data_IF_472740084029
#
_entry.id   IF_472740084029
#
_cell.length_a   1.000
_cell.length_b   1.000
_cell.length_c   1.000
_cell.angle_alpha   90.00
_cell.angle_beta   90.00
_cell.angle_gamma   90.00
#
_symmetry.space_group_name_H-M   'P 1'
#
loop_
_entity.id
_entity.type
_entity.pdbx_description
1 polymer ?
#
# COMPACT_ATOMS: atom_id res chain seq x y z
N UNK A 1 15.56 18.82 16.55
CA UNK A 1 14.43 18.29 15.28
C UNK A 1 12.74 18.83 15.65
N UNK A 2 12.46 18.51 17.23
CA UNK A 2 11.09 18.57 17.28
C UNK A 2 10.71 19.97 17.39
N UNK A 3 11.35 20.68 17.57
CA UNK A 3 10.82 22.37 17.33
C UNK A 3 10.36 23.11 16.05
N UNK A 4 11.38 22.19 15.10
CA UNK A 4 10.99 23.31 13.56
C UNK A 4 10.29 22.78 13.15
N UNK A 5 9.45 21.42 13.95
CA UNK A 5 8.27 20.61 12.61
C UNK A 5 6.81 22.04 12.96
N UNK A 6 7.07 23.01 13.83
CA UNK A 6 5.93 23.56 13.79
C UNK A 6 5.80 24.71 12.74
N UNK A 7 6.78 25.06 11.95
CA UNK A 7 7.49 25.96 10.97
C UNK A 7 7.50 25.12 9.44
N UNK A 8 6.80 23.83 9.64
CA UNK A 8 6.32 23.10 8.37
C UNK A 8 5.30 23.68 7.70
N UNK A 9 5.33 23.89 6.21
CA UNK A 9 4.59 24.24 5.63
C UNK A 9 3.61 22.80 4.79
N UNK A 10 3.06 23.34 4.43
CA UNK A 10 1.80 21.58 3.66
C UNK A 10 2.85 20.77 2.96
N UNK A 11 3.76 21.03 2.03
CA UNK A 11 4.48 20.27 1.19
C UNK A 11 5.68 20.19 2.10
N UNK A 12 6.53 20.67 3.02
CA UNK A 12 8.02 20.08 3.84
C UNK A 12 6.65 18.87 4.59
N UNK A 13 5.39 19.20 5.31
CA UNK A 13 5.10 18.18 6.20
C UNK A 13 4.37 16.87 5.63
N UNK A 14 3.69 17.62 3.90
CA UNK A 14 3.58 15.82 3.32
C UNK A 14 4.84 15.16 2.72
N UNK A 15 5.58 15.81 2.44
CA UNK A 15 7.08 15.38 2.19
C UNK A 15 7.88 14.32 3.17
N UNK A 16 7.91 15.23 4.36
CA UNK A 16 7.98 14.39 5.80
C UNK A 16 7.46 13.30 5.95
N UNK A 17 6.45 12.97 5.95
CA UNK A 17 5.35 11.52 6.00
C UNK A 17 5.18 10.37 5.18
N UNK A 18 5.24 11.34 4.00
CA UNK A 18 5.30 10.24 2.60
C UNK A 18 6.76 9.65 2.85
N UNK A 19 8.03 10.21 3.38
CA UNK A 19 9.39 9.71 3.58
C UNK A 19 9.27 8.45 4.44
N UNK A 20 8.62 9.17 5.42
CA UNK A 20 8.24 8.11 6.46
C UNK A 20 7.57 6.73 6.12
N UNK A 21 6.49 6.87 5.71
CA UNK A 21 5.46 6.39 5.10
C UNK A 21 6.29 4.90 4.36
N UNK A 22 6.74 5.71 3.16
CA UNK A 22 8.07 4.53 2.10
C UNK A 22 8.90 3.55 2.96
N UNK A 23 9.41 4.31 3.99
CA UNK A 23 10.65 3.81 4.91
C UNK A 23 9.69 2.76 6.18
N UNK A 24 8.38 3.01 6.18
CA UNK A 24 7.47 2.22 7.01
C UNK A 24 8.27 2.87 8.45
N UNK A 25 8.83 3.80 8.97
CA UNK A 25 9.33 4.27 9.58
C UNK A 25 8.67 5.19 10.44
N UNK A 26 7.95 5.38 12.17
CA UNK A 26 6.82 6.00 13.05
C UNK A 26 7.69 7.06 13.15
N UNK A 27 6.93 8.41 12.63
CA UNK A 27 7.30 9.48 13.59
C UNK A 27 6.81 10.05 14.84
N UNK A 28 6.87 9.78 15.60
CA UNK A 28 6.00 9.60 17.08
C UNK A 28 6.04 10.94 17.34
N UNK A 29 7.33 11.64 17.84
CA UNK A 29 7.29 13.10 18.32
C UNK A 29 6.48 13.98 16.98
N UNK A 30 6.55 13.61 15.50
CA UNK A 30 6.34 14.56 14.45
C UNK A 30 4.74 14.17 14.74
N UNK A 31 4.17 13.00 14.51
CA UNK A 31 2.57 12.84 14.78
C UNK A 31 1.88 13.38 15.69
N UNK A 32 2.49 13.10 16.81
CA UNK A 32 2.31 14.06 18.24
C UNK A 32 2.01 15.18 18.04
N UNK A 33 3.09 16.66 17.74
CA UNK A 33 3.17 17.31 17.20
C UNK A 33 2.14 17.76 16.20
N UNK A 34 2.50 17.26 14.88
CA UNK A 34 0.85 17.75 14.30
C UNK A 34 -0.69 17.63 15.05
N UNK A 35 -1.03 16.79 15.34
CA UNK A 35 -1.77 16.30 16.46
C UNK A 35 -2.70 17.82 17.29
N UNK A 36 -1.20 18.29 17.62
CA UNK A 36 -1.54 19.21 19.24
C UNK A 36 -1.65 20.77 17.60
N UNK A 37 -1.12 20.51 16.42
CA UNK A 37 -0.65 21.44 15.44
C UNK A 37 -2.03 21.95 14.92
N UNK A 38 -2.69 20.65 14.56
CA UNK A 38 -4.50 20.79 13.84
C UNK A 38 -5.25 20.34 14.81
N UNK A 39 -6.12 21.06 14.47
CA UNK A 39 -7.25 21.23 16.23
C UNK A 39 -8.52 21.40 15.00
N UNK A 40 -9.82 20.63 15.59
CA UNK A 40 -10.82 20.69 15.00
C UNK A 40 -11.43 22.09 14.51
N UNK A 41 -11.48 22.73 15.08
CA UNK A 41 -11.78 24.63 14.87
C UNK A 41 -10.20 25.40 14.37
N UNK A 42 -9.70 25.23 14.01
CA UNK A 42 -8.09 25.91 13.36
C UNK A 42 -8.63 25.30 11.62
N UNK A 43 -9.40 25.81 11.25
CA UNK A 43 -9.94 26.22 9.86
C UNK A 43 -8.69 26.87 8.62
N UNK A 44 -7.47 27.38 9.26
CA UNK A 44 -5.98 27.46 8.81
C UNK A 44 -5.62 26.61 8.21
N UNK A 45 -5.32 25.67 9.09
CA UNK A 45 -3.91 24.74 9.07
C UNK A 45 -3.89 23.74 8.39
N UNK A 46 -5.57 23.09 8.32
CA UNK A 46 -5.41 21.77 7.22
C UNK A 46 -5.71 22.58 5.86
N UNK A 47 -6.60 23.34 5.63
CA UNK A 47 -7.31 24.16 4.71
C UNK A 47 -5.97 24.84 3.62
N UNK A 48 -4.94 24.73 4.23
CA UNK A 48 -3.58 25.65 2.95
C UNK A 48 -2.89 24.04 2.58
N UNK A 49 -3.48 22.92 2.71
CA UNK A 49 -3.33 21.81 1.68
C UNK A 49 -4.27 21.49 0.49
N UNK A 50 -3.22 21.25 -0.40
CA UNK A 50 -4.05 21.09 -1.85
C UNK A 50 -4.37 19.93 -1.63
N UNK A 51 -5.62 19.02 -2.79
CA UNK A 51 -5.81 17.83 -2.59
C UNK A 51 -5.02 16.90 -2.92
N UNK A 52 -4.19 16.90 -3.82
CA UNK A 52 -2.99 15.96 -3.48
C UNK A 52 -2.09 15.43 -2.31
N UNK A 53 -1.79 16.93 -1.52
CA UNK A 53 -0.95 16.63 -0.51
C UNK A 53 -2.06 16.10 0.54
N UNK A 54 -3.40 16.36 0.96
CA UNK A 54 -4.42 15.74 1.35
C UNK A 54 -4.54 14.82 1.34
N UNK A 55 -4.41 13.85 0.32
CA UNK A 55 -4.49 12.47 -0.01
C UNK A 55 -3.16 11.73 -0.13
N UNK A 56 -2.18 12.59 -0.20
CA UNK A 56 -1.06 12.08 0.25
C UNK A 56 -0.74 11.98 1.71
N UNK A 57 -1.30 12.96 2.65
CA UNK A 57 -0.89 12.95 3.93
C UNK A 57 -2.07 11.76 4.42
N UNK A 58 -3.37 11.58 4.05
CA UNK A 58 -4.19 10.30 4.25
C UNK A 58 -3.38 9.10 4.16
N UNK A 59 -3.03 8.51 3.09
CA UNK A 59 -2.27 7.91 2.57
C UNK A 59 -0.67 7.58 3.50
N UNK A 60 -0.26 8.83 3.95
CA UNK A 60 1.03 8.09 4.69
C UNK A 60 0.87 7.55 5.95
N UNK A 61 -0.78 7.92 6.59
CA UNK A 61 -0.87 8.14 8.06
C UNK A 61 -1.31 6.54 7.85
N UNK A 62 -2.02 6.18 7.08
CA UNK A 62 -2.65 4.94 6.63
C UNK A 62 -1.74 3.69 6.63
N UNK A 63 -0.28 3.54 5.96
CA UNK A 63 0.61 2.96 6.17
C UNK A 63 1.54 2.52 7.32
N UNK A 64 1.38 4.20 7.70
CA UNK A 64 1.88 4.18 9.09
C UNK A 64 0.95 3.73 10.20
N UNK A 65 -0.43 2.77 9.80
CA UNK A 65 -1.32 2.25 10.75
C UNK A 65 -1.85 3.43 11.83
N UNK A 66 -2.19 4.70 11.63
CA UNK A 66 -2.60 6.10 12.52
C UNK A 66 -3.79 5.95 12.31
N UNK A 67 -5.22 4.96 11.74
CA UNK A 67 -6.49 5.47 11.32
C UNK A 67 -7.47 5.30 12.64
N UNK A 68 -6.91 5.10 13.68
CA UNK A 68 -7.55 5.22 15.15
C UNK A 68 -7.50 6.55 15.58
N UNK A 69 -6.28 7.64 15.25
CA UNK A 69 -5.69 8.46 15.59
C UNK A 69 -6.56 9.70 15.71
N UNK A 70 -6.62 10.80 16.34
CA UNK A 70 -7.32 12.37 15.95
C UNK A 70 -6.82 12.98 14.68
N UNK A 71 -5.79 12.74 14.26
CA UNK A 71 -4.67 13.34 13.07
C UNK A 71 -5.57 13.10 12.17
N UNK A 72 -5.49 11.25 12.21
CA UNK A 72 -6.36 11.32 10.44
C UNK A 72 -7.71 11.61 10.42
N UNK A 73 -8.34 11.32 11.29
CA UNK A 73 -9.80 11.98 10.97
C UNK A 73 -9.71 13.33 10.72
N UNK A 74 -9.03 14.36 11.24
CA UNK A 74 -8.63 15.72 10.96
C UNK A 74 -8.53 15.90 9.68
N UNK A 75 -7.35 15.01 8.88
CA UNK A 75 -6.81 14.84 8.01
C UNK A 75 -8.98 14.62 6.76
N UNK A 76 -9.05 13.77 7.19
CA UNK A 76 -10.24 12.51 6.56
C UNK A 76 -11.46 13.80 6.69
N UNK A 77 -11.76 14.16 7.66
CA UNK A 77 -12.66 15.56 7.44
C UNK A 77 -12.99 16.63 6.53
N UNK A 78 -11.41 17.16 6.86
CA UNK A 78 -11.06 18.10 5.55
C UNK A 78 -10.85 17.87 3.69
N UNK A 79 -10.66 16.58 3.83
CA UNK A 79 -10.65 14.96 2.40
C UNK A 79 -12.18 15.31 2.36
N UNK A 80 -13.14 14.84 2.56
CA UNK A 80 -14.78 15.05 2.96
C UNK A 80 -15.07 16.62 2.49
N UNK A 81 -15.02 17.71 3.06
CA UNK A 81 -15.04 18.66 3.48
C UNK A 81 -14.86 19.05 1.53
N UNK A 82 -14.03 18.53 1.09
CA UNK A 82 -13.42 19.46 -0.20
C UNK A 82 -14.42 18.80 -1.40
N UNK A 83 -14.78 19.92 -2.51
CA UNK A 83 -15.81 19.18 -3.75
C UNK A 83 -14.55 17.71 -4.30
N UNK A 84 -15.75 16.41 -4.88
CA UNK A 84 -14.66 15.47 -5.61
C UNK A 84 -14.30 15.53 -6.56
N UNK A 85 -14.52 17.07 -7.76
CA UNK A 85 -13.68 17.04 -8.76
C UNK A 85 -12.16 17.47 -8.51
N UNK A 86 -11.89 18.53 -6.93
CA UNK A 86 -10.99 18.44 -7.06
C UNK A 86 -9.83 17.76 -6.51
N UNK A 87 -10.26 16.42 -6.44
CA UNK A 87 -9.16 15.10 -6.85
C UNK A 87 -9.32 14.70 -7.68
N UNK A 88 -9.21 15.11 -8.89
CA UNK A 88 -9.58 14.41 -10.08
C UNK A 88 -7.92 13.83 -10.96
N UNK A 89 -6.73 13.53 -9.97
CA UNK A 89 -5.97 12.59 -10.88
C UNK A 89 -5.69 11.66 -10.05
N UNK A 90 -5.47 10.97 -11.04
CA UNK A 90 -5.65 8.92 -10.76
C UNK A 90 -4.87 8.97 -9.71
N UNK A 91 -3.55 9.11 -9.89
CA UNK A 91 -2.64 9.00 -8.64
C UNK A 91 -3.44 9.75 -7.04
N UNK A 92 -3.88 10.03 -6.95
CA UNK A 92 -4.59 10.83 -5.64
C UNK A 92 -5.77 9.92 -5.39
N UNK A 93 -6.62 9.10 -6.87
CA UNK A 93 -7.54 8.40 -6.44
C UNK A 93 -6.88 6.75 -5.79
N UNK A 94 -6.08 6.71 -6.77
CA UNK A 94 -5.06 5.40 -6.31
C UNK A 94 -4.80 5.25 -4.43
N UNK A 95 -4.12 6.77 -4.24
CA UNK A 95 -4.05 7.02 -2.29
C UNK A 95 -4.90 6.40 -1.65
N UNK A 96 -6.18 7.26 -2.35
CA UNK A 96 -7.40 7.07 -1.58
C UNK A 96 -8.21 6.25 -1.56
N UNK A 97 -8.06 5.38 -2.59
CA UNK A 97 -8.92 3.75 -2.19
C UNK A 97 -7.89 2.83 -1.28
N UNK A 98 -6.36 3.08 -1.55
CA UNK A 98 -5.89 2.49 -0.42
C UNK A 98 -5.96 2.91 0.92
N UNK A 99 -6.40 4.53 0.83
CA UNK A 99 -6.82 4.73 2.20
C UNK A 99 -8.14 3.76 3.07
N UNK A 100 -8.78 3.78 1.93
CA UNK A 100 -10.45 2.95 2.18
C UNK A 100 -9.45 1.92 2.49
N UNK A 101 -9.49 1.03 1.48
CA UNK A 101 -8.77 0.05 2.11
C UNK A 101 -8.24 -0.86 3.41
N UNK A 102 -7.01 0.25 4.00
CA UNK A 102 -6.48 -0.22 4.64
C UNK A 102 -7.17 0.61 6.18
N UNK A 103 -8.18 1.38 6.16
CA UNK A 103 -9.70 1.78 6.99
C UNK A 103 -10.03 0.54 7.53
N UNK A 104 -10.56 -0.17 6.30
CA UNK A 104 -11.09 -1.42 6.45
C UNK A 104 -10.85 -2.51 7.00
N UNK A 105 -9.63 -2.50 6.83
CA UNK A 105 -8.53 -3.80 7.40
C UNK A 105 -8.38 -3.62 9.07
N UNK A 106 -8.46 -1.92 9.47
CA UNK A 106 -8.24 -1.59 10.89
C UNK A 106 -10.23 -1.70 11.45
N UNK A 107 -10.88 -2.26 10.88
CA UNK A 107 -12.26 -2.04 11.05
C UNK A 107 -12.53 -0.63 11.25
N UNK A 108 -11.99 0.34 10.67
CA UNK A 108 -12.78 1.55 10.22
C UNK A 108 -13.34 2.42 9.00
N UNK A 109 -14.72 2.38 9.23
CA UNK A 109 -15.51 2.77 8.11
C UNK A 109 -15.40 4.24 8.14
N UNK A 110 -14.55 4.83 7.03
CA UNK A 110 -14.47 6.34 6.80
C UNK A 110 -15.51 6.38 5.68
N UNK A 111 -16.34 5.63 5.00
CA UNK A 111 -17.26 5.88 4.17
C UNK A 111 -18.45 6.79 4.74
N UNK A 112 -18.72 6.21 5.87
CA UNK A 112 -19.86 7.28 6.17
C UNK A 112 -19.28 8.93 6.39
N UNK A 113 -18.43 9.22 6.52
CA UNK A 113 -18.11 11.02 6.19
C UNK A 113 -17.90 10.89 4.60
N UNK A 114 -17.88 10.18 3.55
CA UNK A 114 -17.71 10.54 2.10
C UNK A 114 -19.28 10.71 1.47
N UNK A 115 -19.58 12.14 1.93
CA UNK A 115 -20.91 11.98 1.48
C UNK A 115 -21.12 12.70 -0.44
N UNK A 116 -20.06 12.59 -0.76
CA UNK A 116 -19.66 13.27 -2.19
C UNK A 116 -19.32 12.17 -3.40
N UNK A 117 -19.51 10.78 -2.26
CA UNK A 117 -19.01 9.47 -3.73
C UNK A 117 -17.49 9.54 -3.97
N UNK A 118 -16.53 10.30 -3.19
CA UNK A 118 -15.25 10.25 -3.42
C UNK A 118 -14.35 8.93 -3.60
N UNK A 119 -14.88 8.13 -2.49
CA UNK A 119 -14.19 6.94 -2.04
C UNK A 119 -15.30 5.62 -3.82
N UNK A 120 -15.99 5.84 -4.02
CA UNK A 120 -16.38 5.02 -5.64
C UNK A 120 -15.62 5.65 -6.46
N UNK A 121 -15.68 6.70 -6.73
CA UNK A 121 -14.97 7.39 -7.73
C UNK A 121 -13.19 6.45 -7.33
N UNK A 122 -12.81 6.45 -6.58
CA UNK A 122 -11.51 6.23 -6.52
C UNK A 122 -11.46 4.57 -6.79
N UNK A 123 -12.70 3.78 -6.14
CA UNK A 123 -12.62 2.52 -6.12
C UNK A 123 -12.82 2.43 -8.04
N UNK A 124 -13.39 2.60 -8.44
CA UNK A 124 -13.94 2.90 -10.15
C UNK A 124 -12.64 3.08 -10.75
N UNK A 125 -11.32 4.26 -10.59
CA UNK A 125 -10.40 4.30 -11.00
C UNK A 125 -9.34 3.59 -10.67
N UNK A 126 -9.25 2.50 -9.22
CA UNK A 126 -8.30 1.21 -9.10
C UNK A 126 -9.01 0.03 -10.25
N UNK A 127 -10.01 -0.44 -9.90
CA UNK A 127 -10.54 -1.31 -10.62
C UNK A 127 -10.07 -1.41 -12.35
N UNK A 128 -10.42 0.08 -12.67
CA UNK A 128 -10.08 0.00 -14.21
C UNK A 128 -8.16 -0.10 -14.32
N UNK A 129 -7.38 0.48 -13.53
CA UNK A 129 -6.34 0.53 -13.54
C UNK A 129 -5.67 -0.82 -13.03
N UNK A 130 -6.28 -1.97 -12.46
CA UNK A 130 -5.69 -3.08 -11.72
C UNK A 130 -5.85 -4.10 -13.00
N UNK A 131 -6.98 -3.67 -14.00
CA UNK A 131 -7.43 -4.56 -15.27
C UNK A 131 -6.40 -4.26 -16.17
N UNK A 132 -5.92 -2.81 -16.68
CA UNK A 132 -5.06 -2.33 -17.77
C UNK A 132 -3.50 -3.09 -17.20
N UNK A 133 -2.91 -2.95 -16.05
CA UNK A 133 -2.07 -3.81 -15.59
C UNK A 133 -1.42 -4.65 -16.50
N UNK A 134 -2.33 -5.78 -16.67
CA UNK A 134 -1.66 -7.04 -17.59
C UNK A 134 -0.49 -7.02 -18.60
N UNK A 135 -0.12 -5.67 -18.75
CA UNK A 135 0.79 -5.71 -20.09
C UNK A 135 2.57 -5.04 -19.66
N UNK A 136 2.99 -5.01 -18.43
CA UNK A 136 3.72 -4.37 -17.73
C UNK A 136 5.03 -5.83 -18.02
N UNK A 137 5.61 -6.17 -19.21
CA UNK A 137 6.60 -7.15 -19.30
C UNK A 137 7.46 -7.36 -17.78
N UNK A 138 7.18 -8.33 -17.19
CA UNK A 138 7.58 -8.83 -16.11
C UNK A 138 9.54 -8.55 -16.16
N UNK A 139 10.20 -8.72 -14.96
CA UNK A 139 11.54 -8.55 -14.56
C UNK A 139 12.04 -10.20 -15.03
N UNK A 140 13.20 -10.29 -15.25
CA UNK A 140 13.56 -11.75 -15.97
C UNK A 140 13.49 -12.65 -14.53
N UNK A 141 13.57 -12.25 -13.36
CA UNK A 141 13.18 -12.67 -12.20
C UNK A 141 12.33 -13.15 -11.74
N UNK A 142 10.76 -12.28 -12.10
CA UNK A 142 9.46 -12.58 -12.00
C UNK A 142 9.22 -13.66 -13.01
N UNK A 143 9.69 -14.23 -14.64
CA UNK A 143 9.60 -15.00 -15.05
C UNK A 143 10.09 -16.28 -14.71
N UNK A 144 11.22 -16.40 -13.96
CA UNK A 144 11.87 -17.43 -13.56
C UNK A 144 11.22 -17.92 -12.26
N UNK A 145 10.86 -17.27 -11.39
CA UNK A 145 9.62 -17.87 -10.24
C UNK A 145 8.70 -18.06 -11.03
N UNK A 146 7.60 -17.42 -11.95
CA UNK A 146 6.41 -18.14 -12.60
C UNK A 146 6.99 -19.55 -13.49
N UNK A 147 8.26 -19.88 -13.90
CA UNK A 147 8.63 -20.51 -14.58
C UNK A 147 8.48 -22.22 -13.88
N UNK A 148 9.23 -21.38 -12.80
CA UNK A 148 9.15 -22.56 -11.23
C UNK A 148 8.42 -23.00 -10.88
N UNK A 149 7.05 -22.37 -10.26
CA UNK A 149 5.58 -22.48 -10.28
C UNK A 149 5.08 -23.19 -10.82
N UNK A 150 5.08 -22.92 -12.32
CA UNK A 150 4.51 -24.00 -13.79
C UNK A 150 5.17 -25.46 -13.67
N UNK A 151 6.40 -25.50 -12.49
CA UNK A 151 7.18 -27.02 -12.31
C UNK A 151 6.61 -27.43 -11.11
N UNK A 152 5.67 -26.87 -10.13
CA UNK A 152 5.32 -27.37 -9.39
C UNK A 152 4.02 -28.40 -9.71
N UNK A 153 3.24 -28.16 -10.84
CA UNK A 153 2.07 -28.31 -11.37
C UNK A 153 0.98 -27.83 -10.45
N UNK A 154 0.97 -26.56 -10.08
CA UNK A 154 0.14 -25.99 -9.50
C UNK A 154 -1.05 -25.37 -10.25
N UNK A 155 -2.11 -25.38 -10.39
CA UNK A 155 -3.23 -24.49 -10.85
C UNK A 155 -2.97 -22.85 -10.54
N UNK A 156 -2.45 -22.38 -11.59
CA UNK A 156 -1.74 -20.92 -11.31
C UNK A 156 -2.52 -19.87 -12.31
N UNK A 157 -2.62 -18.23 -11.86
CA UNK A 157 -3.08 -17.39 -12.79
C UNK A 157 -1.47 -16.15 -12.40
N UNK A 158 -1.68 -15.99 -13.73
CA UNK A 158 -0.59 -14.70 -13.96
C UNK A 158 -1.16 -13.36 -13.84
N UNK A 159 -0.28 -12.77 -13.43
CA UNK A 159 -1.05 -11.09 -13.63
C UNK A 159 -2.42 -10.84 -12.89
N UNK A 160 -2.74 -11.91 -11.91
CA UNK A 160 -4.20 -11.96 -11.28
C UNK A 160 -4.77 -10.19 -11.09
N UNK A 161 -5.89 -10.06 -10.95
CA UNK A 161 -6.15 -9.28 -10.19
C UNK A 161 -7.80 -9.36 -9.04
N UNK A 162 -7.69 -10.74 -9.67
CA UNK A 162 -9.04 -11.19 -8.36
C UNK A 162 -8.99 -11.02 -7.00
N UNK A 163 -7.92 -10.69 -6.32
CA UNK A 163 -7.42 -10.48 -4.99
C UNK A 163 -7.87 -8.74 -4.70
N UNK A 164 -8.04 -7.59 -5.67
CA UNK A 164 -8.57 -6.45 -5.57
C UNK A 164 -7.12 -5.83 -5.81
N UNK A 165 -5.89 -6.57 -5.83
CA UNK A 165 -4.58 -5.99 -6.45
C UNK A 165 -4.08 -6.70 -7.68
N UNK A 166 -3.28 -6.18 -8.39
CA UNK A 166 -2.57 -6.81 -9.44
C UNK A 166 -1.42 -7.56 -8.39
N UNK A 167 -1.57 -8.84 -8.52
CA UNK A 167 -0.43 -10.13 -7.94
C UNK A 167 0.09 -10.71 -9.34
N UNK A 168 1.98 -11.03 -9.01
CA UNK A 168 2.50 -11.64 -9.83
C UNK A 168 1.93 -12.77 -10.32
N UNK A 169 1.66 -13.91 -9.13
CA UNK A 169 0.86 -15.17 -9.36
C UNK A 169 0.58 -15.16 -8.35
N UNK A 170 -1.13 -15.84 -8.91
CA UNK A 170 -1.96 -16.53 -7.79
C UNK A 170 -2.15 -18.42 -8.08
N UNK A 171 -2.43 -18.61 -6.77
CA UNK A 171 -3.24 -19.79 -6.56
C UNK A 171 -4.61 -19.98 -6.06
N UNK A 172 -5.28 -19.42 -7.23
CA UNK A 172 -6.52 -19.25 -6.35
C UNK A 172 -7.32 -20.36 -5.86
N UNK A 173 -7.20 -21.95 -5.96
CA UNK A 173 -7.84 -22.94 -4.87
C UNK A 173 -7.04 -22.92 -3.50
N UNK A 174 -5.57 -22.14 -3.48
CA UNK A 174 -5.68 -22.17 -2.04
C UNK A 174 -5.98 -20.95 -1.71
N UNK A 175 -5.96 -19.65 -2.36
CA UNK A 175 -5.58 -18.61 -1.76
C UNK A 175 -4.31 -17.89 -1.13
N UNK A 176 -3.85 -18.70 -2.23
CA UNK A 176 -1.93 -17.58 -2.21
C UNK A 176 -1.93 -17.19 -3.32
N UNK A 177 -1.53 -15.87 -2.89
CA UNK A 177 -0.77 -14.87 -3.80
C UNK A 177 1.04 -15.45 -3.72
N UNK A 178 1.26 -15.11 -4.64
CA UNK A 178 2.99 -14.60 -4.40
C UNK A 178 3.65 -13.48 -5.09
N UNK A 179 4.43 -13.16 -4.10
CA UNK A 179 4.78 -11.73 -5.00
C UNK A 179 6.48 -11.66 -5.27
N UNK A 180 7.00 -11.28 -6.13
CA UNK A 180 7.93 -10.90 -6.77
C UNK A 180 8.77 -9.65 -6.11
N UNK A 181 8.81 -9.54 -5.11
CA UNK A 181 9.55 -8.58 -4.34
C UNK A 181 11.12 -8.01 -4.93
N UNK A 182 10.95 -7.22 -6.09
CA UNK A 182 12.35 -6.58 -7.04
C UNK A 182 12.86 -5.77 -5.62
N UNK A 183 14.17 -5.63 -6.25
CA UNK A 183 14.72 -4.33 -5.50
C UNK A 183 14.23 -2.87 -5.81
N UNK A 184 13.00 -2.65 -6.36
CA UNK A 184 12.17 -1.47 -5.86
C UNK A 184 11.25 -1.68 -5.12
N UNK A 185 11.01 -2.69 -4.07
CA UNK A 185 10.11 -3.05 -3.10
C UNK A 185 10.61 -3.29 -1.71
N UNK A 186 12.05 -2.81 -1.39
CA UNK A 186 12.66 -2.72 -0.25
C UNK A 186 13.61 -1.49 -0.49
N UNK A 187 14.19 -1.24 1.37
CA UNK A 187 15.24 -0.41 1.54
C UNK A 187 16.57 -0.69 0.76
N UNK A 188 17.01 -0.22 0.51
CA UNK A 188 18.50 -0.31 -0.23
C UNK A 188 19.90 -1.15 0.84
N UNK A 189 19.76 -0.17 1.74
CA UNK A 189 20.58 -0.77 3.32
C UNK A 189 20.28 -1.81 4.02
N UNK A 190 19.06 -1.73 5.15
CA UNK A 190 18.32 -2.89 5.36
C UNK A 190 17.70 -3.91 5.10
N UNK A 191 17.42 -4.21 3.55
CA UNK A 191 16.42 -4.81 2.58
C UNK A 191 15.30 -5.04 3.50
N UNK A 192 14.88 -4.02 3.94
CA UNK A 192 13.93 -4.45 4.46
C UNK A 192 12.26 -3.82 3.69
N UNK A 193 10.92 -4.61 3.79
CA UNK A 193 10.09 -4.16 2.34
C UNK A 193 9.43 -2.68 3.07
N UNK A 194 9.39 -2.08 1.52
CA UNK A 194 8.85 -0.43 2.00
C UNK A 194 7.19 -0.76 2.15
N UNK A 195 6.77 0.46 2.83
CA UNK A 195 5.60 0.93 3.45
C UNK A 195 4.77 0.61 2.51
N UNK A 196 4.51 0.69 1.27
CA UNK A 196 3.67 0.47 0.07
C UNK A 196 3.84 -0.92 -0.14
N UNK A 197 4.28 -1.70 0.17
CA UNK A 197 4.77 -3.55 0.01
C UNK A 197 4.24 -3.95 0.93
N UNK A 198 4.34 -3.15 2.42
CA UNK A 198 3.62 -4.12 3.45
C UNK A 198 1.98 -3.88 3.48
N UNK A 199 1.65 -2.57 3.30
CA UNK A 199 0.13 -2.09 3.03
C UNK A 199 -0.07 -2.84 1.97
N UNK A 200 0.40 -3.41 0.74
CA UNK A 200 -0.46 -4.20 -0.15
C UNK A 200 -0.62 -5.83 0.63
N UNK A 201 0.22 -6.19 1.20
CA UNK A 201 0.39 -7.32 1.85
C UNK A 201 -0.87 -7.30 2.72
N UNK A 202 -0.58 -6.27 3.45
CA UNK A 202 -2.16 -6.45 4.98
C UNK A 202 -3.36 -6.39 4.06
N UNK A 203 -3.36 -5.67 3.14
CA UNK A 203 -4.18 -6.06 2.35
C UNK A 203 -5.16 -6.92 1.64
N UNK A 204 -4.26 -7.62 0.68
CA UNK A 204 -4.33 -9.44 0.58
C UNK A 204 -4.95 -9.79 1.47
N UNK A 205 -3.84 -9.87 2.80
CA UNK A 205 -4.31 -10.76 3.96
C UNK A 205 -5.86 -10.32 4.23
N UNK A 206 -6.37 -9.22 4.59
CA UNK A 206 -7.33 -8.78 5.41
C UNK A 206 -8.65 -9.32 3.73
N UNK A 207 -8.05 -9.07 2.83
CA UNK A 207 -8.93 -10.02 1.52
C UNK A 207 -8.94 -11.90 1.55
N UNK A 208 -8.65 -12.46 2.81
CA UNK A 208 -8.07 -13.80 2.47
C UNK A 208 -7.09 -14.64 2.10
N UNK A 209 -6.40 -13.56 1.57
CA UNK A 209 -5.22 -14.53 0.68
C UNK A 209 -4.12 -14.69 1.69
N UNK A 210 -3.16 -16.08 1.81
CA UNK A 210 -2.03 -15.92 2.04
C UNK A 210 -1.08 -15.33 1.22
N UNK A 211 0.55 -14.97 1.79
CA UNK A 211 1.21 -14.11 0.81
C UNK A 211 2.52 -15.30 0.92
N UNK A 212 2.94 -15.46 -0.03
CA UNK A 212 4.75 -16.18 -0.22
C UNK A 212 4.96 -15.10 -0.97
N UNK A 213 5.83 -13.88 -0.26
CA UNK A 213 7.47 -12.69 -0.85
C UNK A 213 8.20 -13.15 -1.30
N UNK A 214 8.63 -13.62 -2.51
CA UNK A 214 10.06 -13.66 -2.91
C UNK A 214 10.92 -12.76 -2.82
N UNK A 215 12.25 -12.24 -2.12
CA UNK A 215 12.87 -10.99 -2.56
C UNK A 215 13.70 -11.81 -3.62
N UNK A 216 14.35 -10.65 -4.25
CA UNK A 216 15.06 -10.32 -5.85
C UNK A 216 16.15 -11.43 -4.99
N UNK A 217 16.86 -11.18 -4.15
CA UNK A 217 18.17 -11.41 -3.08
C UNK A 217 18.47 -12.75 -2.52
N UNK A 218 17.46 -13.38 -1.74
CA UNK A 218 17.05 -14.68 -1.32
C UNK A 218 16.75 -15.30 -2.78
N UNK A 219 15.98 -15.25 -3.85
CA UNK A 219 16.34 -15.80 -4.95
C UNK A 219 17.65 -15.93 -6.07
N UNK A 220 17.97 -14.85 -5.99
CA UNK A 220 19.11 -15.01 -6.81
C UNK A 220 20.33 -15.52 -6.48
N UNK A 221 20.21 -16.06 -4.90
CA UNK A 221 20.89 -16.90 -4.16
C UNK A 221 20.85 -18.12 -4.25
N UNK A 222 19.89 -18.92 -4.84
CA UNK A 222 19.34 -19.97 -5.24
C UNK A 222 20.42 -20.91 -6.27
N UNK A 223 20.92 -22.01 -5.99
CA UNK A 223 21.91 -22.68 -6.98
C UNK A 223 21.08 -23.65 -7.96
N UNK A 224 20.54 -22.94 -9.11
CA UNK A 224 19.99 -23.99 -9.88
C UNK A 224 18.68 -24.21 -9.59
N UNK A 225 18.04 -24.65 -10.67
CA UNK A 225 16.23 -25.07 -10.56
C UNK A 225 15.97 -25.77 -9.39
N UNK A 226 16.98 -27.00 -8.97
CA UNK A 226 16.62 -28.02 -8.24
C UNK A 226 16.28 -27.37 -6.70
N UNK A 227 16.83 -26.07 -6.34
CA UNK A 227 17.27 -25.15 -5.41
C UNK A 227 15.62 -24.44 -5.24
N UNK A 228 15.82 -23.57 -6.45
CA UNK A 228 14.65 -22.75 -6.54
C UNK A 228 13.08 -23.72 -6.36
N UNK A 229 13.18 -24.81 -7.39
CA UNK A 229 12.00 -25.40 -6.85
C UNK A 229 11.85 -25.84 -5.72
N UNK A 230 13.06 -26.41 -5.13
CA UNK A 230 12.73 -26.74 -3.25
C UNK A 230 12.48 -25.50 -2.64
N UNK A 231 12.78 -24.48 -2.28
CA UNK A 231 12.83 -23.57 -2.49
C UNK A 231 10.47 -22.99 -2.27
N UNK A 232 10.31 -23.02 -3.15
CA UNK A 232 8.87 -22.60 -3.23
C UNK A 232 7.90 -24.16 -2.86
N UNK A 233 8.67 -25.07 -2.85
CA UNK A 233 7.45 -26.37 -1.98
C UNK A 233 7.76 -25.85 -1.11
N UNK A 234 8.72 -25.87 0.14
CA UNK A 234 9.10 -25.44 1.17
C UNK A 234 7.61 -24.02 2.03
N UNK A 235 8.07 -22.72 0.67
CA UNK A 235 6.61 -21.54 1.16
C UNK A 235 5.59 -22.18 0.40
N UNK A 236 5.14 -22.98 -0.27
CA UNK A 236 3.76 -23.57 -0.34
C UNK A 236 3.00 -24.33 0.68
N UNK A 237 4.37 -25.41 0.79
CA UNK A 237 4.31 -26.28 2.20
C UNK A 237 3.37 -25.70 3.58
N UNK A 238 4.89 -24.74 3.88
CA UNK A 238 4.32 -24.14 5.03
C UNK A 238 2.98 -23.67 5.51
N UNK A 239 2.19 -22.96 4.13
CA UNK A 239 0.99 -22.67 4.27
C UNK A 239 -0.20 -23.91 3.98
N UNK A 240 0.52 -24.92 4.09
CA UNK A 240 -0.70 -26.10 4.23
C UNK A 240 -0.85 -26.56 5.05
N UNK A 241 0.40 -26.36 6.13
CA UNK A 241 0.13 -27.31 6.98
C UNK A 241 -0.74 -27.01 8.82
#
# INVERSE_FOLDING_TARGET
MAERLCELNPRQTTALLWGCAILLHQPHAALQKLTKNFKANDIAGLSNFGPGQLATFGWALSVLQQQDTPLFWLVWAEICRRPRASFSKKAVHMQLHQVALEANTAGVDIALYDKQGLLEAAKLEWDNEIVNKRSKQGSYYARDILTTVIGLGLHHIEEDASAGYAVDVSLPHLKIAIEADGPSHRSRNTRQPLGPTIMKQRHLQAAGWQLITIAHDDWDSLQGRSAKLQYLQEKVGDLLA
#
